data_IF_054867369412
#
_entry.id   IF_054867369412
#
_cell.length_a   1.000
_cell.length_b   1.000
_cell.length_c   1.000
_cell.angle_alpha   90.00
_cell.angle_beta   90.00
_cell.angle_gamma   90.00
#
_symmetry.space_group_name_H-M   'P 1'
#
loop_
_entity.id
_entity.type
_entity.pdbx_description
1 polymer ?
#
# COMPACT_ATOMS: atom_id res chain seq x y z
N UNK A 1 -43.44 14.49 24.39
CA UNK A 1 -42.32 13.35 24.30
C UNK A 1 -41.76 13.78 23.70
N UNK A 2 -40.64 14.23 23.76
CA UNK A 2 -39.18 14.17 23.09
C UNK A 2 -38.45 13.31 22.73
N UNK A 3 -39.07 13.27 21.17
CA UNK A 3 -38.30 12.47 20.15
C UNK A 3 -36.93 12.72 19.93
N UNK A 4 -36.12 11.82 20.34
CA UNK A 4 -34.51 11.52 20.52
C UNK A 4 -33.89 12.28 19.82
N UNK A 5 -33.18 13.84 19.85
CA UNK A 5 -32.88 14.34 18.85
C UNK A 5 -30.86 13.87 19.18
N UNK A 6 -31.04 12.36 18.80
CA UNK A 6 -29.52 12.02 19.16
C UNK A 6 -29.42 11.32 17.68
N UNK A 7 -30.26 11.33 16.66
CA UNK A 7 -29.41 10.68 15.30
C UNK A 7 -29.03 12.08 14.46
N UNK A 8 -27.44 12.24 15.83
CA UNK A 8 -26.84 12.88 15.25
C UNK A 8 -26.17 13.18 13.50
N UNK A 9 -25.64 13.71 13.33
CA UNK A 9 -24.64 13.46 12.14
C UNK A 9 -24.06 12.91 12.16
N UNK A 10 -23.47 11.54 12.36
CA UNK A 10 -22.20 10.45 12.88
C UNK A 10 -21.65 10.65 10.95
N UNK A 11 -20.84 10.62 10.66
CA UNK A 11 -19.87 10.31 9.41
C UNK A 11 -18.96 9.95 9.52
N UNK A 12 -18.68 8.52 8.89
CA UNK A 12 -18.10 7.30 8.78
C UNK A 12 -17.35 7.40 7.04
N UNK A 13 -15.75 7.30 7.64
CA UNK A 13 -15.12 7.15 6.09
C UNK A 13 -14.04 6.60 6.69
N UNK A 14 -13.95 5.65 5.40
CA UNK A 14 -12.34 5.35 4.86
C UNK A 14 -11.37 6.38 4.68
N UNK A 15 -10.32 6.07 4.98
CA UNK A 15 -9.00 7.40 4.92
C UNK A 15 -7.99 6.98 4.29
N UNK A 16 -7.64 5.77 4.59
CA UNK A 16 -5.95 4.97 3.91
C UNK A 16 -6.87 3.43 3.76
N UNK A 17 -5.66 2.47 2.81
CA UNK A 17 -6.44 2.57 1.54
C UNK A 17 -7.67 3.36 1.33
N UNK A 18 -7.79 4.62 1.69
CA UNK A 18 -9.19 4.74 0.58
C UNK A 18 -9.25 5.98 0.33
N UNK A 19 -8.58 5.91 -1.29
CA UNK A 19 -8.16 7.04 -2.12
C UNK A 19 -7.16 5.90 -3.27
N UNK A 20 -6.62 7.07 -4.38
CA UNK A 20 -6.44 6.89 -5.62
C UNK A 20 -5.68 5.42 -6.15
N UNK A 21 -5.83 4.93 -5.41
CA UNK A 21 -5.53 3.20 -6.17
C UNK A 21 -6.38 2.09 -5.92
N UNK A 22 -6.75 1.49 -7.40
CA UNK A 22 -7.56 0.67 -7.64
C UNK A 22 -7.49 -0.57 -7.59
N UNK A 23 -6.92 -1.09 -7.15
CA UNK A 23 -6.82 -2.14 -6.27
C UNK A 23 -5.60 -2.22 -5.27
N UNK A 24 -5.34 -3.16 -4.10
CA UNK A 24 -4.76 -3.30 -2.76
C UNK A 24 -4.05 -4.61 -2.41
N UNK A 25 -2.99 -5.01 -1.99
CA UNK A 25 -2.77 -5.94 -1.69
C UNK A 25 -3.54 -7.03 -0.61
N UNK A 26 -4.19 -8.05 -0.45
CA UNK A 26 -4.76 -9.00 0.09
C UNK A 26 -4.10 -8.91 1.91
N UNK A 27 -3.20 -8.57 1.70
CA UNK A 27 -2.75 -8.55 3.14
C UNK A 27 -1.37 -7.32 3.33
N UNK A 28 -0.90 -6.77 4.29
CA UNK A 28 0.26 -5.87 4.27
C UNK A 28 -0.08 -4.36 4.03
N UNK A 29 -0.87 -3.97 3.80
CA UNK A 29 -1.33 -2.83 3.79
C UNK A 29 -2.33 -2.13 5.27
N UNK A 30 -2.01 -1.00 6.04
CA UNK A 30 -3.09 -0.60 6.96
C UNK A 30 -4.12 0.52 6.37
N UNK A 31 -4.94 0.18 7.05
CA UNK A 31 -5.82 1.03 6.14
C UNK A 31 -6.78 2.11 7.77
N UNK A 32 -7.05 3.02 7.54
CA UNK A 32 -7.52 4.35 8.20
C UNK A 32 -9.11 4.52 7.99
N UNK A 33 -9.66 4.81 9.43
CA UNK A 33 -10.93 4.99 9.53
C UNK A 33 -10.88 6.62 10.13
N UNK A 34 -12.28 7.48 9.75
CA UNK A 34 -12.88 8.33 10.32
C UNK A 34 -14.21 8.73 10.90
N UNK A 35 -14.50 9.08 11.81
CA UNK A 35 -15.64 9.13 12.40
C UNK A 35 -15.93 10.47 13.26
N UNK A 36 -16.75 11.60 12.32
CA UNK A 36 -17.01 12.66 13.57
C UNK A 36 -18.61 13.07 13.46
N UNK A 37 -19.01 13.50 14.23
CA UNK A 37 -20.28 13.68 15.37
C UNK A 37 -20.44 14.83 15.05
N UNK A 38 -21.80 15.04 14.74
CA UNK A 38 -22.30 16.89 15.00
C UNK A 38 -21.98 17.47 13.41
N UNK A 39 -22.99 18.65 13.45
CA UNK A 39 -23.55 19.42 12.31
C UNK A 39 -22.19 20.01 11.22
N UNK A 40 -21.90 19.55 10.10
CA UNK A 40 -20.68 20.01 9.34
C UNK A 40 -20.34 21.76 9.51
N UNK A 41 -21.67 22.53 10.09
CA UNK A 41 -21.73 23.64 9.98
C UNK A 41 -20.93 24.35 11.81
N UNK A 42 -20.14 22.95 12.49
CA UNK A 42 -19.80 23.74 13.53
C UNK A 42 -18.96 23.14 13.60
N UNK A 43 -18.13 23.04 14.68
CA UNK A 43 -16.71 21.68 14.92
C UNK A 43 -17.41 20.41 15.66
N UNK A 44 -16.85 19.90 14.83
CA UNK A 44 -17.69 17.93 14.47
C UNK A 44 -16.04 17.29 16.27
N UNK A 45 -17.08 16.61 16.38
CA UNK A 45 -16.10 15.81 17.44
C UNK A 45 -15.33 14.60 16.46
N UNK A 46 -14.06 13.70 17.05
CA UNK A 46 -13.65 12.98 16.24
C UNK A 46 -14.09 12.16 17.23
N UNK A 47 -14.43 11.00 16.88
CA UNK A 47 -15.04 9.84 17.70
C UNK A 47 -14.11 8.80 16.86
N UNK A 48 -12.98 8.63 16.31
CA UNK A 48 -12.42 7.99 15.45
C UNK A 48 -11.75 6.24 16.23
N UNK A 49 -11.45 6.27 17.24
CA UNK A 49 -11.06 5.73 18.32
C UNK A 49 -12.12 4.56 18.66
N UNK A 50 -13.85 4.88 18.63
CA UNK A 50 -14.66 3.97 18.73
C UNK A 50 -14.85 3.28 17.19
N UNK A 51 -14.51 3.31 16.13
CA UNK A 51 -14.98 2.59 14.77
C UNK A 51 -13.81 1.48 15.28
N UNK A 52 -15.01 0.33 14.79
CA UNK A 52 -15.12 -1.18 14.47
C UNK A 52 -14.98 -1.40 13.39
N UNK A 53 -14.38 -2.20 12.86
CA UNK A 53 -13.64 -3.25 12.06
C UNK A 53 -14.00 -4.48 10.96
N UNK A 54 -15.38 -4.86 10.57
CA UNK A 54 -15.62 -5.63 10.17
C UNK A 54 -15.31 -6.29 8.10
N UNK A 55 -16.01 -7.40 8.20
CA UNK A 55 -16.11 -7.49 6.54
C UNK A 55 -14.89 -8.94 5.86
N UNK A 56 -14.40 -9.02 4.20
CA UNK A 56 -13.94 -9.83 3.94
C UNK A 56 -12.47 -10.31 4.71
N UNK A 57 -12.61 -11.06 5.72
CA UNK A 57 -11.11 -11.49 6.24
C UNK A 57 -11.07 -10.53 8.15
N UNK A 58 -9.91 -10.99 8.73
CA UNK A 58 -9.45 -10.42 9.86
C UNK A 58 -8.98 -8.84 9.63
N UNK A 59 -9.55 -8.36 10.96
CA UNK A 59 -9.11 -6.50 10.94
C UNK A 59 -8.15 -6.97 12.08
N UNK A 60 -6.70 -6.48 12.26
CA UNK A 60 -6.31 -6.39 13.49
C UNK A 60 -5.74 -4.83 13.57
N UNK A 61 -5.80 -3.76 14.60
CA UNK A 61 -6.92 -3.90 15.12
C UNK A 61 -8.07 -4.25 14.71
N UNK A 62 -9.41 -4.68 15.67
CA UNK A 62 -10.28 -4.39 15.21
C UNK A 62 -11.29 -3.08 15.52
N UNK A 63 -10.65 -2.96 16.49
CA UNK A 63 -11.31 -1.34 16.63
C UNK A 63 -10.34 -0.15 16.98
N UNK A 64 -10.63 1.06 16.73
CA UNK A 64 -9.85 2.14 16.36
C UNK A 64 -9.53 2.96 15.43
N UNK A 65 -8.54 3.65 14.99
CA UNK A 65 -8.82 4.96 13.62
C UNK A 65 -7.79 4.25 12.20
N UNK A 66 -7.24 2.43 12.93
CA UNK A 66 -6.22 2.20 12.17
C UNK A 66 -5.99 0.73 12.12
N UNK A 67 -6.15 -0.12 11.20
CA UNK A 67 -6.50 -1.04 11.35
C UNK A 67 -5.84 -1.78 10.37
N UNK A 68 -5.19 -3.39 10.36
CA UNK A 68 -4.48 -4.01 9.48
C UNK A 68 -5.50 -4.97 8.51
N UNK A 69 -6.08 -5.16 7.44
CA UNK A 69 -7.05 -5.96 7.43
C UNK A 69 -5.93 -7.20 6.54
N UNK A 70 -6.34 -8.35 6.65
CA UNK A 70 -6.04 -9.63 6.01
C UNK A 70 -7.36 -10.36 5.30
N UNK A 71 -7.27 -10.31 4.02
CA UNK A 71 -8.78 -10.62 3.07
C UNK A 71 -8.04 -11.82 2.93
N UNK A 72 -9.58 -12.86 2.96
CA UNK A 72 -9.93 -14.08 2.68
C UNK A 72 -8.89 -14.55 1.37
N UNK A 73 -8.93 -13.54 0.15
CA UNK A 73 -8.00 -13.62 -1.38
C UNK A 73 -8.39 -12.69 -2.01
N UNK A 74 -7.39 -12.84 -3.49
CA UNK A 74 -7.67 -11.33 -4.58
C UNK A 74 -9.38 -11.66 -4.70
N UNK A 75 -9.35 -10.97 -5.46
CA UNK A 75 -10.77 -9.73 -6.49
C UNK A 75 -11.39 -9.03 -5.48
N UNK A 76 -13.09 -9.00 -5.09
CA UNK A 76 -13.27 -8.61 -4.56
C UNK A 76 -13.75 -8.62 -3.15
N UNK A 77 -13.30 -7.80 -2.23
CA UNK A 77 -13.60 -7.59 -0.95
C UNK A 77 -14.04 -6.60 -0.02
N UNK A 78 -14.74 -6.53 0.97
CA UNK A 78 -15.29 -5.95 2.01
C UNK A 78 -14.42 -5.58 3.13
N UNK A 79 -14.97 -4.13 3.17
CA UNK A 79 -14.76 -3.34 4.49
C UNK A 79 -15.93 -2.83 4.96
N UNK A 80 -16.27 -2.73 6.30
CA UNK A 80 -17.32 -2.50 7.13
C UNK A 80 -16.92 -1.42 8.33
N UNK A 81 -17.02 -0.57 8.30
CA UNK A 81 -16.68 -0.05 9.42
C UNK A 81 -18.12 0.87 10.10
N UNK A 82 -18.04 0.48 11.28
CA UNK A 82 -19.48 0.52 11.91
C UNK A 82 -19.08 1.04 13.60
N UNK A 83 -19.94 1.89 14.22
CA UNK A 83 -19.72 2.68 15.82
C UNK A 83 -21.20 2.10 16.59
N UNK A 84 -21.00 1.74 17.45
CA UNK A 84 -21.89 1.34 18.36
C UNK A 84 -22.18 2.33 19.72
N UNK A 85 -23.33 2.47 20.08
CA UNK A 85 -23.42 3.01 21.58
C UNK A 85 -24.33 2.18 21.85
N UNK A 86 -24.49 1.98 23.55
CA UNK A 86 -25.50 1.37 24.41
C UNK A 86 -26.00 -0.37 23.38
N UNK A 87 -24.45 -1.11 23.00
CA UNK A 87 -24.74 -2.00 22.33
C UNK A 87 -25.90 -1.96 21.10
N UNK A 88 -25.97 -1.16 20.41
CA UNK A 88 -26.34 -0.66 19.33
C UNK A 88 -25.45 -0.14 18.51
N UNK A 89 -25.20 -0.51 17.25
CA UNK A 89 -25.26 0.15 16.01
C UNK A 89 -25.56 1.33 15.61
N UNK A 90 -25.04 2.57 15.56
CA UNK A 90 -25.31 4.20 15.45
C UNK A 90 -25.46 4.65 13.98
N UNK A 91 -23.98 3.96 13.48
CA UNK A 91 -23.61 4.45 12.13
C UNK A 91 -22.61 3.08 11.28
N UNK A 92 -23.18 2.83 10.37
CA UNK A 92 -22.25 1.65 9.68
C UNK A 92 -21.86 2.18 8.03
N UNK A 93 -20.98 1.58 7.59
CA UNK A 93 -21.36 1.97 5.94
C UNK A 93 -19.72 0.58 5.71
N UNK A 94 -19.78 0.22 4.64
CA UNK A 94 -19.29 -0.93 3.94
C UNK A 94 -18.86 -0.39 2.56
N UNK A 95 -17.51 -0.85 2.39
CA UNK A 95 -16.78 -0.48 1.11
C UNK A 95 -16.33 -1.56 0.17
N UNK A 96 -16.37 -1.73 -0.84
CA UNK A 96 -15.84 -2.72 -1.71
C UNK A 96 -14.37 -1.90 -1.82
N UNK A 97 -13.33 -3.25 -2.34
CA UNK A 97 -11.69 -2.97 -2.29
C UNK A 97 -11.51 -4.24 -3.29
N UNK A 98 -11.13 -3.63 -4.39
CA UNK A 98 -10.40 -4.91 -4.73
C UNK A 98 -8.80 -5.25 -4.58
N UNK A 99 -8.98 -6.27 -4.80
CA UNK A 99 -7.26 -6.76 -3.72
C UNK A 99 -6.55 -7.69 -4.81
N UNK A 100 -5.24 -7.73 -4.80
CA UNK A 100 -4.52 -8.80 -5.49
C UNK A 100 -3.46 -9.68 -4.84
N UNK A 101 -3.30 -10.78 -4.88
CA UNK A 101 -1.91 -11.45 -4.22
C UNK A 101 -0.96 -10.40 -4.31
N UNK A 102 -0.24 -10.59 -3.05
CA UNK A 102 1.09 -9.90 -3.14
C UNK A 102 2.55 -10.83 -3.76
N UNK A 103 2.24 -11.73 -4.21
CA UNK A 103 2.96 -12.51 -4.45
C UNK A 103 3.29 -12.04 -5.66
N UNK A 104 4.68 -12.13 -5.90
CA UNK A 104 5.44 -11.41 -7.19
C UNK A 104 5.38 -9.69 -7.65
N UNK A 105 5.40 -8.97 -6.63
CA UNK A 105 5.36 -7.76 -6.24
C UNK A 105 6.65 -7.80 -5.53
N UNK A 106 7.36 -6.77 -5.68
CA UNK A 106 9.03 -6.62 -5.13
C UNK A 106 8.89 -5.62 -3.96
N UNK A 107 9.56 -6.48 -3.01
CA UNK A 107 9.84 -5.07 -2.07
C UNK A 107 11.12 -4.89 -1.74
N UNK A 108 11.92 -4.57 -0.22
CA UNK A 108 12.80 -4.21 -0.16
C UNK A 108 13.89 -5.12 -0.20
N UNK A 109 14.78 -5.07 -0.67
CA UNK A 109 15.91 -6.27 -1.12
C UNK A 109 15.43 -7.01 -2.36
N UNK A 110 14.41 -7.14 -3.11
CA UNK A 110 14.39 -7.59 -4.12
C UNK A 110 15.55 -7.21 -4.91
N UNK A 111 15.84 -7.93 -6.33
CA UNK A 111 17.36 -7.88 -6.96
C UNK A 111 16.68 -7.31 -8.42
N UNK A 112 17.44 -6.30 -9.21
CA UNK A 112 17.09 -6.17 -9.89
C UNK A 112 18.89 -6.52 -10.99
N UNK A 113 18.43 -6.82 -11.97
CA UNK A 113 19.88 -7.27 -13.03
C UNK A 113 19.82 -6.29 -14.67
N UNK A 114 21.28 -5.78 -14.64
CA UNK A 114 21.11 -5.45 -15.93
C UNK A 114 22.25 -6.17 -16.62
N UNK A 115 22.09 -6.28 -17.63
CA UNK A 115 22.88 -8.00 -18.34
C UNK A 115 24.09 -6.45 -19.13
N UNK A 116 23.64 -5.38 -19.61
CA UNK A 116 24.76 -4.33 -20.37
C UNK A 116 25.03 -3.04 -19.70
N UNK A 117 25.69 -2.55 -18.45
CA UNK A 117 25.50 -1.36 -17.88
C UNK A 117 26.95 -1.05 -19.16
N UNK A 118 26.92 -0.12 -19.45
CA UNK A 118 27.81 0.56 -20.50
C UNK A 118 28.28 2.25 -19.84
N UNK A 119 29.42 2.63 -19.40
CA UNK A 119 30.16 3.57 -19.31
C UNK A 119 31.48 3.83 -20.14
N UNK A 120 31.93 3.20 -21.51
CA UNK A 120 32.70 3.30 -21.68
C UNK A 120 33.69 3.56 -21.55
N UNK A 121 34.65 2.48 -19.96
CA UNK A 121 35.76 2.08 -20.05
C UNK A 121 35.82 0.78 -20.73
N UNK A 122 37.23 -0.09 -21.09
CA UNK A 122 37.93 -1.34 -22.24
C UNK A 122 36.54 -1.88 -21.72
N UNK A 123 36.58 -2.67 -20.37
CA UNK A 123 36.14 -3.76 -19.71
C UNK A 123 34.67 -3.70 -19.74
N UNK A 124 33.58 -3.12 -20.01
CA UNK A 124 32.18 -3.09 -20.33
C UNK A 124 32.21 -3.92 -21.69
N UNK A 125 30.62 -3.81 -21.31
CA UNK A 125 29.82 -3.56 -20.89
C UNK A 125 29.93 -4.25 -19.72
N UNK A 126 28.97 -4.01 -18.35
CA UNK A 126 28.92 -5.01 -17.34
C UNK A 126 27.67 -5.63 -16.99
N UNK A 127 28.02 -6.85 -16.57
CA UNK A 127 26.61 -7.75 -15.97
C UNK A 127 26.62 -7.73 -14.48
N UNK A 128 25.30 -6.65 -14.17
CA UNK A 128 25.11 -5.88 -12.63
C UNK A 128 24.59 -6.61 -12.01
N UNK A 129 23.73 -6.54 -10.78
CA UNK A 129 22.85 -6.96 -9.94
C UNK A 129 23.19 -6.34 -8.46
N UNK A 130 21.88 -6.35 -8.09
CA UNK A 130 21.90 -5.96 -6.82
C UNK A 130 20.29 -5.46 -5.88
N UNK A 131 20.10 -5.19 -4.53
CA UNK A 131 19.15 -4.85 -3.93
C UNK A 131 18.14 -3.98 -4.64
N UNK A 132 17.05 -3.54 -4.01
CA UNK A 132 16.35 -2.21 -3.98
C UNK A 132 16.43 -2.16 -2.41
N UNK A 133 16.82 -0.73 -2.59
CA UNK A 133 17.49 0.11 -1.36
C UNK A 133 16.30 0.67 -0.64
N UNK A 134 14.80 0.93 -1.09
CA UNK A 134 13.89 1.15 -0.20
C UNK A 134 12.45 0.73 -0.98
N UNK A 135 11.38 1.43 0.08
CA UNK A 135 9.72 1.08 -0.51
C UNK A 135 8.97 1.92 0.71
N UNK A 136 7.64 0.87 0.34
CA UNK A 136 6.91 2.39 0.97
C UNK A 136 6.97 1.66 2.66
N UNK A 137 6.78 2.95 3.74
CA UNK A 137 7.04 2.97 5.02
C UNK A 137 5.27 1.77 5.53
N UNK A 138 4.54 1.75 5.09
CA UNK A 138 2.93 1.44 5.67
C UNK A 138 2.76 0.39 4.85
N UNK A 139 3.51 0.01 3.71
CA UNK A 139 2.76 -1.16 3.24
C UNK A 139 3.67 -2.38 2.67
N UNK A 140 3.00 -3.27 3.64
CA UNK A 140 4.15 -4.64 3.26
C UNK A 140 4.05 -5.51 2.63
N UNK A 141 4.98 -5.90 2.08
CA UNK A 141 5.32 -7.56 1.08
C UNK A 141 5.75 -8.19 2.59
N UNK A 142 5.56 -9.27 2.82
CA UNK A 142 5.78 -10.60 3.75
C UNK A 142 7.02 -9.72 4.89
N UNK A 143 6.13 -8.62 5.52
CA UNK A 143 6.75 -7.98 6.45
C UNK A 143 7.95 -6.55 6.41
N UNK A 144 8.72 -6.65 4.61
CA UNK A 144 9.07 -5.67 4.46
C UNK A 144 8.45 -4.56 3.52
N UNK A 145 9.01 -3.30 3.35
CA UNK A 145 8.54 -2.65 2.22
C UNK A 145 8.32 -2.98 0.97
N UNK A 146 6.78 -2.70 0.49
CA UNK A 146 6.87 -2.55 -0.71
C UNK A 146 7.54 -1.83 -1.96
N UNK A 147 8.08 -2.01 -2.84
CA UNK A 147 8.99 -1.48 -3.67
C UNK A 147 7.96 -1.14 -4.95
N UNK A 148 8.57 0.45 -5.39
CA UNK A 148 7.59 1.22 -6.68
C UNK A 148 8.44 1.73 -7.05
N UNK A 149 7.48 2.14 -8.00
CA UNK A 149 8.30 3.20 -9.43
C UNK A 149 9.10 4.31 -8.55
N UNK A 150 10.01 4.88 -8.76
CA UNK A 150 11.42 5.62 -8.24
C UNK A 150 11.77 5.09 -7.11
N UNK A 151 11.73 4.29 -6.69
CA UNK A 151 12.76 3.90 -5.25
C UNK A 151 13.89 3.41 -5.64
N UNK A 152 15.31 3.62 -5.35
CA UNK A 152 16.34 3.30 -5.74
C UNK A 152 16.79 1.94 -5.21
N UNK A 153 17.67 1.54 -5.99
CA UNK A 153 18.81 0.38 -5.54
C UNK A 153 19.82 0.58 -5.87
N UNK A 154 21.36 -0.58 -5.29
CA UNK A 154 22.24 -0.44 -5.73
C UNK A 154 22.67 -1.79 -6.37
N UNK A 155 23.97 -1.94 -7.23
CA UNK A 155 24.35 -3.03 -7.33
C UNK A 155 26.20 -2.70 -7.31
N UNK A 156 26.36 -4.13 -7.80
CA UNK A 156 27.96 -4.15 -7.83
C UNK A 156 28.35 -4.64 -9.23
N UNK A 157 30.18 -4.35 -9.36
CA UNK A 157 30.78 -5.04 -10.30
C UNK A 157 30.45 -4.00 -11.47
N UNK A 158 30.37 -2.50 -11.09
CA UNK A 158 30.25 -1.72 -12.37
C UNK A 158 31.18 -0.46 -11.79
N UNK A 159 31.96 -0.23 -13.11
CA UNK A 159 32.52 1.16 -12.89
C UNK A 159 32.18 2.29 -13.05
N UNK A 160 31.02 2.94 -12.96
CA UNK A 160 30.13 4.10 -12.95
C UNK A 160 29.95 3.94 -11.37
N UNK A 161 28.30 5.13 -10.66
CA UNK A 161 27.64 5.03 -9.64
C UNK A 161 27.34 3.88 -8.85
N UNK A 162 27.16 2.80 -9.30
CA UNK A 162 26.70 1.57 -8.68
C UNK A 162 25.13 1.78 -8.40
N UNK A 163 24.44 2.71 -8.55
CA UNK A 163 23.30 2.77 -8.19
C UNK A 163 21.88 2.31 -10.01
N UNK A 164 20.81 1.82 -9.21
CA UNK A 164 19.56 1.83 -10.34
C UNK A 164 18.51 2.49 -9.31
N UNK A 165 17.23 2.95 -10.73
CA UNK A 165 16.19 3.02 -9.92
C UNK A 165 15.12 2.56 -10.40
N UNK A 166 14.17 2.16 -10.23
CA UNK A 166 12.79 1.46 -10.50
C UNK A 166 11.87 2.50 -11.74
N UNK A 167 11.90 2.03 -12.86
CA UNK A 167 11.26 2.79 -13.67
C UNK A 167 9.60 2.28 -13.95
N UNK A 168 9.40 1.08 -14.13
CA UNK A 168 7.65 0.87 -14.89
C UNK A 168 7.52 0.04 -13.07
N UNK A 169 6.12 -0.14 -13.14
CA UNK A 169 5.28 -0.63 -11.63
C UNK A 169 3.93 -1.19 -12.43
N UNK A 170 3.23 -1.68 -11.68
CA UNK A 170 1.76 -1.97 -11.60
C UNK A 170 0.96 -0.66 -11.64
N UNK A 171 0.05 -0.28 -12.77
CA UNK A 171 -0.75 1.31 -12.36
C UNK A 171 -2.40 1.12 -11.85
N UNK A 172 -2.11 -0.46 -11.74
CA UNK A 172 -3.58 -0.16 -10.99
C UNK A 172 -2.92 -0.75 -9.35
N UNK A 173 -1.85 -0.98 -8.97
CA UNK A 173 -1.43 -1.03 -7.34
C UNK A 173 -0.47 0.52 -6.88
N UNK A 174 -1.18 1.14 -6.49
CA UNK A 174 -0.44 2.22 -6.55
C UNK A 174 -0.57 2.61 -4.65
N UNK A 175 0.86 2.68 -4.46
CA UNK A 175 1.46 2.85 -3.01
C UNK A 175 2.33 3.91 -3.00
N UNK A 176 1.51 5.29 -2.11
CA UNK A 176 1.78 6.24 -1.80
C UNK A 176 1.92 6.92 -3.45
N UNK A 177 0.58 6.69 -4.11
CA UNK A 177 0.86 7.35 -5.19
C UNK A 177 1.53 6.91 -6.32
N UNK A 178 2.45 5.99 -6.25
CA UNK A 178 3.10 5.45 -7.15
C UNK A 178 2.98 3.79 -7.40
N UNK A 179 3.06 3.29 -8.86
CA UNK A 179 2.93 2.04 -9.33
C UNK A 179 3.92 1.28 -8.80
N UNK A 180 3.06 -0.32 -7.76
CA UNK A 180 4.02 -1.26 -6.58
C UNK A 180 4.79 -1.55 -8.41
N UNK A 181 6.20 -2.02 -7.81
CA UNK A 181 6.62 -2.87 -8.79
C UNK A 181 7.02 -3.95 -8.75
N UNK A 182 7.08 -4.95 -9.64
CA UNK A 182 6.67 -6.31 -9.26
C UNK A 182 7.50 -7.16 -10.26
N UNK A 183 7.86 -8.32 -10.38
CA UNK A 183 8.92 -8.76 -11.00
C UNK A 183 8.61 -8.63 -12.67
N UNK A 184 10.24 -8.70 -13.06
CA UNK A 184 10.07 -8.43 -14.38
C UNK A 184 10.23 -6.82 -15.19
N UNK A 185 9.34 -5.97 -14.22
CA UNK A 185 9.62 -4.02 -14.08
C UNK A 185 10.78 -3.61 -14.52
N UNK A 186 11.08 -2.80 -14.94
CA UNK A 186 12.04 -2.32 -15.73
C UNK A 186 13.10 -1.32 -14.72
N UNK A 187 14.18 -1.34 -14.74
CA UNK A 187 14.83 -0.65 -14.07
C UNK A 187 15.81 0.32 -14.78
N UNK A 188 16.11 1.31 -14.55
CA UNK A 188 17.23 2.55 -15.55
C UNK A 188 18.58 2.26 -14.01
N UNK A 189 19.62 1.32 -14.57
CA UNK A 189 20.59 1.52 -14.10
C UNK A 189 22.06 2.39 -14.82
N UNK A 190 22.68 2.80 -13.75
CA UNK A 190 23.79 3.80 -14.05
C UNK A 190 24.52 3.89 -15.38
N UNK A 191 24.43 2.82 -16.22
CA UNK A 191 25.22 3.15 -17.19
C UNK A 191 24.28 1.92 -19.08
N UNK A 192 22.90 1.50 -18.36
CA UNK A 192 22.33 0.66 -18.88
C UNK A 192 20.37 0.42 -18.25
N UNK A 193 20.22 -0.32 -18.71
CA UNK A 193 18.48 -0.72 -18.88
C UNK A 193 18.40 -2.29 -17.95
N UNK A 194 18.07 -2.56 -16.91
CA UNK A 194 17.76 -3.65 -16.23
C UNK A 194 16.06 -4.26 -16.07
N UNK A 195 15.63 -4.90 -15.28
CA UNK A 195 14.67 -5.34 -14.69
C UNK A 195 14.63 -6.12 -13.11
N UNK A 196 13.76 -6.29 -12.78
CA UNK A 196 13.36 -6.89 -11.77
C UNK A 196 13.64 -8.55 -11.93
N UNK A 197 14.78 -9.46 -12.10
CA UNK A 197 14.54 -10.88 -11.71
C UNK A 197 14.31 -11.29 -10.58
N UNK A 198 14.04 -10.68 -9.10
CA UNK A 198 14.13 -11.68 -8.22
C UNK A 198 12.90 -10.91 -7.34
N UNK A 199 11.96 -11.83 -7.00
CA UNK A 199 11.06 -10.90 -5.88
C UNK A 199 11.17 -12.26 -4.73
N UNK A 200 10.40 -11.62 -3.42
CA UNK A 200 10.80 -12.16 -2.52
C UNK A 200 9.74 -13.63 -2.37
#
# INVERSE_FOLDING_TARGET
MKINQIDQDIRISLTYPAGDSPKVFTKGWIFGARCLVGPITRKQTDISADVRWKGTGTFTPDRGPLSRPVFNGPGTNHITLYVERDGRTVSEKTFTVEAVDPKGYAGLGSIAHCPNDTHGCPACPHSVRGPIQSGSPNVLIEGKPAARVGDPGIHAACCGPNTFVITTGDPNVLIDGKPAARLGDQTKHCGGAGKIVSTQ
#
